data_IF_238262888351
#
_entry.id   IF_238262888351
#
_cell.length_a   1.000
_cell.length_b   1.000
_cell.length_c   1.000
_cell.angle_alpha   90.00
_cell.angle_beta   90.00
_cell.angle_gamma   90.00
#
_symmetry.space_group_name_H-M   'P 1'
#
loop_
_entity.id
_entity.type
_entity.pdbx_description
1 polymer ?
#
# COMPACT_ATOMS: atom_id res chain seq x y z
N UNK A 1 -6.20 -4.24 -21.73
CA UNK A 1 -7.13 -3.28 -21.86
C UNK A 1 -7.85 -3.61 -23.17
N UNK A 2 -7.44 -4.43 -24.05
CA UNK A 2 -8.58 -4.96 -25.47
C UNK A 2 -9.77 -5.40 -25.07
N UNK A 3 -9.50 -6.08 -23.86
CA UNK A 3 -10.84 -6.85 -23.43
C UNK A 3 -11.77 -6.08 -22.19
N UNK A 4 -11.82 -4.34 -22.04
CA UNK A 4 -12.13 -4.15 -21.16
C UNK A 4 -11.81 -4.24 -19.60
N UNK A 5 -11.31 -5.00 -19.46
CA UNK A 5 -10.26 -5.51 -17.89
C UNK A 5 -9.13 -4.77 -17.62
N UNK A 6 -8.97 -4.72 -16.44
CA UNK A 6 -7.69 -3.88 -15.51
C UNK A 6 -7.01 -5.33 -14.70
N UNK A 7 -5.92 -5.06 -15.27
CA UNK A 7 -5.06 -5.92 -13.50
C UNK A 7 -4.82 -4.80 -12.88
N UNK A 8 -5.60 -5.82 -11.25
CA UNK A 8 -5.16 -5.12 -10.59
C UNK A 8 -4.10 -6.01 -9.61
N UNK A 9 -4.09 -5.85 -7.95
CA UNK A 9 -2.99 -6.47 -7.15
C UNK A 9 -2.22 -5.51 -6.25
N UNK A 10 -1.05 -6.73 -6.04
CA UNK A 10 0.08 -5.73 -5.40
C UNK A 10 1.07 -6.08 -5.87
N UNK A 11 2.55 -5.84 -4.95
CA UNK A 11 3.94 -6.37 -4.95
C UNK A 11 4.20 -7.63 -3.87
N UNK A 12 5.37 -7.54 -3.55
CA UNK A 12 5.47 -8.21 -2.04
C UNK A 12 6.64 -7.72 -1.68
N UNK A 13 6.97 -7.18 -0.10
CA UNK A 13 8.22 -6.40 0.78
C UNK A 13 8.42 -5.37 0.24
N UNK A 14 7.54 -4.06 0.03
CA UNK A 14 7.26 -2.76 -0.59
C UNK A 14 8.00 -2.29 0.25
N UNK A 15 7.79 -2.47 0.94
CA UNK A 15 8.10 -1.66 2.74
C UNK A 15 9.98 -1.16 2.93
N UNK A 16 10.89 -1.66 2.67
CA UNK A 16 12.32 -1.23 2.67
C UNK A 16 12.91 -1.30 1.35
N UNK A 17 13.96 -0.51 0.86
CA UNK A 17 15.01 -1.02 -0.54
C UNK A 17 15.21 -2.65 -0.44
N UNK A 18 15.49 -3.10 0.75
CA UNK A 18 16.63 -4.03 1.36
C UNK A 18 15.40 -5.43 0.63
N UNK A 19 14.45 -5.21 0.98
CA UNK A 19 12.95 -6.13 1.03
C UNK A 19 12.49 -6.57 -0.18
N UNK A 20 12.29 -5.46 -0.82
CA UNK A 20 12.02 -5.25 -2.13
C UNK A 20 12.99 -5.69 -2.92
N UNK A 21 14.23 -5.53 -3.11
CA UNK A 21 15.62 -6.06 -3.89
C UNK A 21 15.33 -7.25 -4.24
N UNK A 22 15.06 -8.19 -2.85
CA UNK A 22 15.05 -9.33 -2.26
C UNK A 22 13.74 -9.98 -2.81
N UNK A 23 12.66 -9.60 -2.49
CA UNK A 23 11.47 -10.12 -3.20
C UNK A 23 11.15 -9.89 -4.94
N UNK A 24 11.21 -8.78 -5.32
CA UNK A 24 10.86 -8.50 -6.21
C UNK A 24 11.52 -7.26 -7.46
N UNK A 25 12.60 -7.08 -6.67
CA UNK A 25 14.10 -5.92 -7.14
C UNK A 25 13.17 -4.75 -7.10
N UNK A 26 11.94 -4.24 -7.70
CA UNK A 26 11.68 -2.51 -7.41
C UNK A 26 10.02 -2.89 -7.86
N UNK A 27 8.93 -2.22 -6.95
CA UNK A 27 7.88 -2.66 -6.77
C UNK A 27 7.15 -1.41 -7.62
N UNK A 28 7.78 -0.34 -8.26
CA UNK A 28 7.03 0.75 -8.61
C UNK A 28 6.53 0.56 -10.44
N UNK A 29 7.91 -0.06 -11.04
CA UNK A 29 7.90 -0.40 -12.26
C UNK A 29 6.80 -1.61 -12.98
N UNK A 30 6.67 -2.78 -12.07
CA UNK A 30 5.52 -3.01 -12.44
C UNK A 30 3.92 -2.96 -12.16
N UNK A 31 3.76 -1.96 -11.45
CA UNK A 31 2.60 -1.18 -10.88
C UNK A 31 1.85 -0.40 -12.38
N UNK A 32 2.89 0.37 -13.12
CA UNK A 32 2.86 1.00 -14.14
C UNK A 32 1.79 0.09 -15.14
N UNK A 33 1.84 -1.12 -15.24
CA UNK A 33 0.92 -1.62 -15.84
C UNK A 33 -0.40 -2.02 -15.23
N UNK A 34 -0.55 -2.09 -14.01
CA UNK A 34 -1.57 -2.11 -12.99
C UNK A 34 -2.64 -1.13 -13.77
N UNK A 35 -4.30 -1.05 -13.75
CA UNK A 35 -5.05 -0.33 -14.12
C UNK A 35 -6.01 0.07 -12.30
N UNK A 36 -5.78 -0.57 -11.57
CA UNK A 36 -5.53 -0.51 -9.98
C UNK A 36 -4.27 -0.76 -9.09
N UNK A 37 -3.30 0.41 -9.24
CA UNK A 37 -2.07 -0.53 -8.32
C UNK A 37 -2.91 -0.92 -6.69
N UNK A 38 -2.00 -1.47 -6.31
CA UNK A 38 -2.64 -2.27 -4.69
C UNK A 38 -1.13 -2.00 -3.60
N UNK A 39 -2.49 -2.35 -2.52
CA UNK A 39 -0.71 -2.75 -1.64
C UNK A 39 -1.83 -3.92 -1.06
N UNK A 40 -0.79 -4.69 -0.07
CA UNK A 40 -1.42 -5.32 1.06
C UNK A 40 -0.49 -4.94 2.38
N UNK A 41 -1.75 -4.62 3.22
CA UNK A 41 -1.42 -4.20 4.61
C UNK A 41 -2.61 -4.76 5.28
N UNK A 42 -2.74 -6.11 5.66
CA UNK A 42 -3.55 -6.73 6.03
C UNK A 42 -3.44 -6.55 7.95
N UNK A 43 -2.35 -5.79 8.45
CA UNK A 43 -2.44 -5.82 9.56
C UNK A 43 -2.03 -4.41 9.91
N UNK A 44 -2.28 -4.02 11.87
CA UNK A 44 -2.05 -2.83 11.91
C UNK A 44 -0.55 -2.01 11.70
N UNK A 45 0.04 -2.43 10.66
CA UNK A 45 1.37 -2.18 10.25
C UNK A 45 1.55 -0.81 9.31
N UNK A 46 2.02 0.69 10.13
CA UNK A 46 2.01 1.48 9.13
C UNK A 46 3.33 1.71 8.37
N UNK A 47 3.10 0.72 7.55
CA UNK A 47 4.22 0.66 6.21
C UNK A 47 3.84 1.93 5.15
N UNK A 48 3.81 3.18 5.55
CA UNK A 48 3.87 4.26 5.14
C UNK A 48 4.41 4.27 3.63
N UNK A 49 5.75 3.95 3.51
CA UNK A 49 6.49 3.92 2.24
C UNK A 49 5.82 2.97 1.10
N UNK A 50 5.52 1.67 1.48
CA UNK A 50 4.39 0.81 0.76
C UNK A 50 3.19 1.52 0.29
N UNK A 51 2.51 2.00 0.90
CA UNK A 51 1.45 2.99 1.14
C UNK A 51 1.55 4.19 -0.28
N UNK A 52 3.48 5.19 -0.08
CA UNK A 52 3.32 5.97 -0.64
C UNK A 52 4.08 5.79 -2.18
N UNK A 53 4.31 4.72 -2.13
CA UNK A 53 4.85 4.54 -3.52
C UNK A 53 3.63 3.95 -4.43
N UNK A 54 2.54 3.19 -4.01
CA UNK A 54 1.61 2.95 -4.75
C UNK A 54 0.50 4.29 -5.07
N UNK A 55 0.43 5.07 -4.25
CA UNK A 55 0.30 6.49 -4.46
C UNK A 55 0.42 7.07 -5.44
N UNK A 56 1.82 6.89 -5.14
CA UNK A 56 2.91 7.46 -6.24
C UNK A 56 2.68 7.33 -8.05
N UNK A 57 2.54 6.04 -7.92
CA UNK A 57 2.07 5.31 -8.90
C UNK A 57 0.75 5.27 -9.85
N UNK A 58 -0.31 5.76 -9.15
CA UNK A 58 -1.37 6.12 -9.38
C UNK A 58 -1.05 7.53 -9.80
N UNK A 59 -0.67 8.13 -9.27
CA UNK A 59 -0.49 9.63 -9.72
C UNK A 59 0.18 9.58 -11.37
N UNK A 60 1.21 9.14 -11.28
CA UNK A 60 2.09 9.41 -12.23
C UNK A 60 1.79 8.47 -13.54
N UNK A 61 0.80 7.19 -13.09
CA UNK A 61 0.53 6.78 -14.64
C UNK A 61 -1.27 7.25 -14.81
N UNK A 62 -1.80 8.10 -14.16
CA UNK A 62 -3.61 8.97 -14.12
C UNK A 62 -3.87 7.33 -13.88
N UNK A 63 -4.10 7.12 -13.04
CA UNK A 63 -4.91 5.89 -12.07
C UNK A 63 -6.13 6.41 -11.46
N UNK A 64 -7.34 5.32 -11.71
CA UNK A 64 -8.22 6.00 -11.06
C UNK A 64 -8.74 5.66 -9.98
N UNK A 65 -7.61 4.82 -9.37
CA UNK A 65 -8.07 4.27 -7.58
C UNK A 65 -6.71 3.64 -7.36
N UNK A 66 -6.52 3.51 -5.98
CA UNK A 66 -5.92 2.20 -5.71
C UNK A 66 -6.30 1.53 -4.56
N UNK A 67 -6.23 0.34 -4.60
CA UNK A 67 -7.21 -0.98 -4.12
C UNK A 67 -5.80 -1.32 -2.19
N UNK A 68 -6.03 -1.29 -1.45
CA UNK A 68 -5.84 -2.41 -0.49
C UNK A 68 -6.03 -3.68 0.07
N UNK A 69 -5.44 -4.79 -0.06
CA UNK A 69 -6.03 -5.87 1.20
C UNK A 69 -5.87 -5.42 2.17
N UNK A 70 -6.77 -5.10 3.44
CA UNK A 70 -6.26 -5.07 4.73
C UNK A 70 -7.25 -5.53 5.83
N UNK A 71 -7.31 -5.50 6.84
CA UNK A 71 -8.28 -6.39 8.08
C UNK A 71 -7.46 -7.40 8.29
N UNK A 72 -7.04 -8.46 7.57
CA UNK A 72 -6.35 -9.66 8.03
C UNK A 72 -5.40 -10.03 9.37
N UNK A 73 -4.89 -10.82 9.93
CA UNK A 73 -4.14 -11.35 11.00
C UNK A 73 -4.24 -10.13 12.09
N UNK A 74 -5.49 -9.33 12.15
CA UNK A 74 -6.07 -8.68 13.36
C UNK A 74 -6.73 -9.50 14.60
N UNK A 75 -6.77 -10.50 13.66
CA UNK A 75 -7.47 -11.55 15.23
C UNK A 75 -9.29 -11.00 15.23
N UNK A 76 -9.87 -12.43 16.15
CA UNK A 76 -11.03 -12.30 16.15
C UNK A 76 -11.60 -10.97 16.68
N UNK A 77 -11.37 -10.30 18.13
CA UNK A 77 -11.72 -9.31 19.13
C UNK A 77 -11.31 -7.88 17.87
N UNK A 78 -10.84 -7.92 16.65
CA UNK A 78 -11.12 -6.92 16.04
C UNK A 78 -12.29 -6.10 15.72
N UNK A 79 -12.28 -4.95 16.31
CA UNK A 79 -13.21 -4.11 16.35
C UNK A 79 -13.84 -2.96 15.00
N UNK A 80 -14.66 -2.29 15.53
CA UNK A 80 -14.91 -0.94 14.45
C UNK A 80 -13.73 -0.06 14.70
N UNK A 81 -13.29 0.12 15.84
CA UNK A 81 -12.18 0.88 16.04
C UNK A 81 -10.90 0.82 15.54
N UNK A 82 -10.67 -0.51 15.38
CA UNK A 82 -9.36 -0.89 14.53
C UNK A 82 -9.79 -1.04 12.93
N UNK A 83 -10.82 -1.23 12.62
CA UNK A 83 -10.76 -0.95 10.93
C UNK A 83 -11.00 0.79 10.74
N UNK A 84 -11.70 1.45 11.38
CA UNK A 84 -11.53 2.81 11.46
C UNK A 84 -9.92 3.57 11.07
N UNK A 85 -9.24 3.09 11.90
CA UNK A 85 -8.01 3.51 12.66
C UNK A 85 -7.24 3.00 11.45
N UNK A 86 -6.88 1.72 11.16
CA UNK A 86 -6.15 1.21 10.13
C UNK A 86 -7.20 1.54 8.49
N UNK A 87 -8.15 1.78 8.02
CA UNK A 87 -8.66 2.36 6.98
C UNK A 87 -8.39 4.14 6.65
N UNK A 88 -8.21 4.76 8.20
CA UNK A 88 -8.20 5.89 7.80
C UNK A 88 -6.91 6.68 7.80
N UNK A 89 -5.85 5.70 7.42
CA UNK A 89 -4.85 6.16 7.30
C UNK A 89 -3.99 5.86 5.85
N UNK A 90 -4.59 4.45 5.68
CA UNK A 90 -4.43 4.08 4.20
C UNK A 90 -5.27 5.18 3.83
N UNK A 91 -6.32 5.81 3.63
CA UNK A 91 -7.45 6.38 3.07
C UNK A 91 -6.88 7.98 2.87
N UNK A 92 -5.96 8.46 4.23
CA UNK A 92 -5.21 9.25 4.15
C UNK A 92 -4.04 9.66 2.95
N UNK A 93 -3.11 8.45 2.34
CA UNK A 93 -2.58 8.18 1.44
C UNK A 93 -2.92 7.53 0.32
N UNK A 94 -4.10 7.56 -0.18
CA UNK A 94 -4.51 7.22 -1.68
C UNK A 94 -5.63 6.21 -1.45
N UNK A 95 -5.40 5.13 -1.10
CA UNK A 95 -6.56 4.44 -0.37
C UNK A 95 -8.16 4.41 -1.10
N UNK A 96 -8.73 4.03 -2.15
CA UNK A 96 -9.94 4.27 -2.01
C UNK A 96 -10.88 2.93 -2.88
N UNK A 97 -10.04 1.97 -2.81
CA UNK A 97 -11.15 0.92 -3.15
C UNK A 97 -10.24 -0.39 -1.89
N UNK A 98 -10.88 -0.47 -0.84
CA UNK A 98 -10.60 -1.37 0.07
C UNK A 98 -10.66 -3.05 -0.15
N UNK A 99 -10.67 -3.68 -0.18
CA UNK A 99 -10.28 -5.37 0.03
C UNK A 99 -10.62 -5.81 1.53
N UNK A 100 -11.78 -5.94 1.97
CA UNK A 100 -11.31 -6.61 3.30
C UNK A 100 -10.70 -8.13 3.13
N UNK A 101 -9.70 -8.26 4.10
CA UNK A 101 -9.48 -9.83 4.36
C UNK A 101 -9.54 -10.12 5.21
N UNK A 102 -10.86 -11.25 5.72
CA UNK A 102 -12.06 -11.65 4.82
C UNK A 102 -13.47 -11.60 5.49
N UNK A 103 -13.76 -12.64 4.10
CA UNK A 103 -15.36 -13.34 4.93
C UNK A 103 -14.86 -14.72 4.38
N UNK A 104 -15.60 -16.01 5.12
CA UNK A 104 -15.53 -17.45 4.54
C UNK A 104 -16.97 -18.07 4.55
N UNK A 105 -16.89 -18.67 3.35
CA UNK A 105 -18.17 -18.80 3.23
C UNK A 105 -18.54 -20.22 4.54
N UNK A 106 -17.48 -21.46 4.68
CA UNK A 106 -17.78 -21.93 5.60
C UNK A 106 -16.56 -21.99 6.57
N UNK A 107 -16.17 -22.52 8.25
CA UNK A 107 -15.39 -22.47 9.27
C UNK A 107 -15.05 -23.94 9.10
N UNK A 108 -15.45 -25.04 7.90
CA UNK A 108 -14.52 -26.34 8.07
C UNK A 108 -13.47 -26.13 7.81
N UNK A 109 -12.32 -26.60 8.00
CA UNK A 109 -11.17 -27.19 8.01
C UNK A 109 -10.09 -25.99 8.56
N UNK A 110 -8.90 -26.28 8.88
CA UNK A 110 -8.24 -25.32 9.91
C UNK A 110 -8.02 -23.87 8.65
N UNK A 111 -7.72 -23.86 7.20
CA UNK A 111 -7.45 -22.91 6.51
C UNK A 111 -8.71 -22.13 6.42
N UNK A 112 -9.59 -22.03 7.04
CA UNK A 112 -10.70 -21.57 7.21
C UNK A 112 -10.89 -20.49 7.95
N UNK A 113 -9.87 -20.80 9.13
CA UNK A 113 -9.64 -19.85 10.47
C UNK A 113 -8.35 -19.24 10.28
N UNK A 114 -7.40 -18.95 9.20
CA UNK A 114 -6.53 -17.93 9.18
C UNK A 114 -6.82 -16.89 8.78
N UNK A 115 -5.87 -16.19 9.15
CA UNK A 115 -5.85 -13.82 9.27
C UNK A 115 -7.54 -13.76 9.48
N UNK A 116 -8.41 -13.84 10.81
CA UNK A 116 -9.13 -13.42 11.22
C UNK A 116 -8.86 -11.52 11.16
N UNK A 117 -9.85 -10.59 10.86
CA UNK A 117 -11.21 -10.67 11.22
C UNK A 117 -11.90 -11.07 10.06
N UNK A 118 -13.02 -12.09 10.41
CA UNK A 118 -14.17 -11.83 9.07
C UNK A 118 -15.11 -10.41 9.15
N UNK A 119 -15.39 -10.26 8.00
CA UNK A 119 -16.79 -8.93 7.98
C UNK A 119 -18.18 -9.65 8.22
N UNK A 120 -17.82 -10.98 7.91
CA UNK A 120 -19.34 -11.49 8.25
C UNK A 120 -19.72 -12.49 8.79
N UNK A 121 -20.88 -13.26 8.73
CA UNK A 121 -21.51 -14.15 10.13
C UNK A 121 -20.62 -14.67 11.21
N UNK A 122 -19.57 -15.36 10.27
CA UNK A 122 -18.40 -15.07 11.74
C UNK A 122 -18.04 -14.35 12.92
N UNK A 123 -18.36 -13.39 12.41
CA UNK A 123 -18.07 -11.58 13.67
C UNK A 123 -19.42 -11.49 13.87
N UNK A 124 -19.34 -11.36 15.85
CA UNK A 124 -20.93 -11.07 16.34
C UNK A 124 -21.24 -9.58 15.87
N UNK A 125 -20.77 -8.63 15.52
CA UNK A 125 -21.06 -7.45 14.97
C UNK A 125 -21.31 -7.08 13.45
N UNK A 126 -21.22 -8.89 12.40
CA UNK A 126 -21.46 -8.47 11.36
C UNK A 126 -22.73 -7.61 10.77
N UNK A 127 -23.58 -7.36 11.60
CA UNK A 127 -24.94 -6.83 11.02
C UNK A 127 -24.64 -5.73 11.07
N UNK A 128 -23.61 -5.35 11.93
CA UNK A 128 -23.63 -3.54 12.33
C UNK A 128 -22.55 -2.94 11.07
N UNK A 129 -21.64 -3.94 10.64
CA UNK A 129 -20.58 -3.97 9.52
C UNK A 129 -21.23 -2.44 8.86
N UNK A 130 -22.25 -2.37 7.69
CA UNK A 130 -22.74 -1.01 7.57
C UNK A 130 -22.19 0.18 7.80
N UNK A 131 -22.04 0.47 9.12
CA UNK A 131 -21.54 1.23 9.72
C UNK A 131 -20.08 1.75 9.15
N UNK A 132 -18.92 1.10 9.04
CA UNK A 132 -18.01 1.13 8.43
C UNK A 132 -18.15 1.28 7.08
N UNK A 133 -18.74 0.75 6.10
CA UNK A 133 -19.43 1.03 5.08
C UNK A 133 -19.44 2.48 4.61
N UNK A 134 -20.61 2.55 5.07
CA UNK A 134 -21.38 4.32 5.11
C UNK A 134 -19.82 5.35 5.41
N UNK A 135 -19.35 4.63 6.47
CA UNK A 135 -18.31 5.83 6.66
C UNK A 135 -17.36 6.07 5.95
N UNK A 136 -16.58 5.08 5.48
CA UNK A 136 -15.94 5.21 4.08
C UNK A 136 -16.43 5.54 2.67
N UNK A 137 -17.51 5.00 2.65
CA UNK A 137 -18.35 5.73 1.68
C UNK A 137 -18.59 7.22 1.40
N UNK A 138 -18.65 7.58 2.62
CA UNK A 138 -18.28 9.48 2.93
C UNK A 138 -17.16 10.23 2.45
N UNK A 139 -16.24 8.83 3.35
CA UNK A 139 -14.56 9.70 3.15
C UNK A 139 -14.43 9.76 1.83
N UNK A 140 -14.65 8.38 1.12
CA UNK A 140 -14.10 8.36 -0.40
C UNK A 140 -14.87 9.63 -1.35
N UNK A 141 -16.42 9.60 -0.74
CA UNK A 141 -17.07 10.46 -1.98
C UNK A 141 -16.10 12.20 -2.04
N UNK A 142 -15.10 12.40 -0.78
CA UNK A 142 -14.57 13.72 -0.57
C UNK A 142 -12.94 13.46 -1.34
N UNK A 143 -12.45 12.06 -0.89
CA UNK A 143 -10.72 11.80 -1.51
C UNK A 143 -10.79 11.65 -2.80
N UNK A 144 -11.93 10.94 -3.67
CA UNK A 144 -12.16 10.83 -4.63
C UNK A 144 -12.47 12.10 -5.77
N UNK A 145 -12.88 13.05 -4.99
CA UNK A 145 -13.11 14.82 -5.43
C UNK A 145 -11.70 15.72 -5.88
N UNK A 146 -11.60 16.51 -7.27
CA UNK A 146 -10.01 16.80 -6.89
C UNK A 146 -9.30 16.48 -7.39
N UNK A 147 -8.10 16.91 -7.92
CA UNK A 147 -7.28 16.19 -8.39
C UNK A 147 -5.86 16.57 -7.57
N UNK A 148 -4.98 15.55 -7.09
CA UNK A 148 -3.86 15.64 -6.14
C UNK A 148 -3.00 17.06 -6.30
N UNK A 149 -2.56 17.60 -5.48
CA UNK A 149 -1.35 18.91 -5.97
C UNK A 149 -0.55 18.54 -5.37
N UNK A 150 0.46 17.35 -5.80
CA UNK A 150 2.11 17.14 -5.05
C UNK A 150 2.86 17.85 -5.64
N UNK A 151 3.70 18.86 -4.93
CA UNK A 151 4.46 19.21 -5.06
C UNK A 151 6.14 19.12 -5.18
N UNK A 152 6.26 18.22 -4.46
CA UNK A 152 7.31 17.13 -4.24
C UNK A 152 7.67 15.97 -4.86
N UNK A 153 9.00 16.00 -5.63
CA UNK A 153 8.95 14.87 -6.29
C UNK A 153 10.32 14.26 -5.45
N UNK A 154 10.52 12.28 -5.64
CA UNK A 154 11.34 12.18 -4.52
C UNK A 154 12.04 10.80 -5.72
N UNK A 155 13.07 11.08 -6.51
CA UNK A 155 13.76 9.88 -6.78
C UNK A 155 14.02 8.46 -5.85
N UNK A 156 13.42 7.57 -6.21
CA UNK A 156 13.51 6.04 -5.10
C UNK A 156 14.52 5.47 -5.60
N UNK A 157 15.47 5.42 -4.74
CA UNK A 157 16.88 5.04 -4.31
C UNK A 157 17.23 3.96 -4.56
N UNK A 158 16.33 2.97 -5.69
CA UNK A 158 16.78 1.40 -5.58
C UNK A 158 17.63 1.24 -6.66
N UNK A 159 18.10 2.26 -7.22
CA UNK A 159 19.00 1.34 -8.36
C UNK A 159 20.15 1.57 -7.55
N UNK A 160 19.97 2.78 -6.64
CA UNK A 160 21.47 2.91 -6.32
C UNK A 160 21.84 1.95 -5.09
N UNK A 161 20.56 1.63 -4.33
CA UNK A 161 21.14 0.64 -3.38
C UNK A 161 21.35 -0.52 -4.30
N UNK A 162 20.86 -1.06 -5.29
CA UNK A 162 21.42 -2.35 -6.28
C UNK A 162 22.96 -1.97 -6.21
N UNK A 163 23.39 -0.89 -6.79
CA UNK A 163 25.22 -0.72 -6.94
C UNK A 163 25.45 -1.32 -5.66
N UNK A 164 25.29 -1.27 -4.31
CA UNK A 164 25.86 -1.77 -2.91
C UNK A 164 25.20 -3.15 -3.11
N UNK A 165 24.63 -4.06 -3.83
CA UNK A 165 24.43 -5.18 -3.53
C UNK A 165 25.36 -6.00 -3.59
N UNK A 166 25.96 -7.02 -2.30
CA UNK A 166 27.00 -7.70 -2.28
C UNK A 166 26.98 -8.82 -1.31
N UNK A 167 28.07 -9.08 -1.29
CA UNK A 167 28.34 -9.86 0.32
C UNK A 167 28.09 -9.30 1.87
N UNK A 168 27.38 -9.55 2.36
CA UNK A 168 26.80 -8.93 3.91
C UNK A 168 27.69 -8.32 4.63
N UNK A 169 28.96 -9.17 4.56
CA UNK A 169 30.02 -8.74 5.73
C UNK A 169 30.61 -7.48 4.95
N UNK A 170 30.26 -7.04 3.83
CA UNK A 170 31.11 -6.15 2.98
C UNK A 170 30.30 -5.05 2.84
N UNK A 171 28.55 -5.50 2.62
CA UNK A 171 27.85 -4.23 2.34
C UNK A 171 26.93 -4.10 3.33
N UNK A 172 26.75 -4.84 4.02
CA UNK A 172 25.54 -4.70 5.22
C UNK A 172 25.58 -3.27 5.95
N UNK A 173 26.17 -2.24 6.07
CA UNK A 173 26.14 -1.20 6.91
C UNK A 173 25.97 -0.08 5.70
N UNK A 174 26.71 -0.03 4.77
CA UNK A 174 25.84 0.92 3.83
C UNK A 174 24.35 1.14 3.43
N UNK A 175 24.18 -0.97 3.22
CA UNK A 175 22.59 -0.69 2.79
C UNK A 175 21.75 -0.43 3.85
N UNK A 176 21.97 -0.85 5.12
CA UNK A 176 21.04 -0.40 6.59
C UNK A 176 21.07 0.87 6.31
N UNK A 177 21.99 1.90 6.46
CA UNK A 177 22.30 3.48 6.55
C UNK A 177 21.19 3.56 5.09
N UNK A 178 21.09 2.92 4.06
CA UNK A 178 20.48 3.47 2.88
C UNK A 178 18.78 3.48 3.41
N UNK A 179 18.66 2.13 3.85
CA UNK A 179 17.29 1.64 4.34
C UNK A 179 16.43 2.77 5.50
N UNK A 180 16.94 2.66 6.35
CA UNK A 180 17.26 3.93 7.61
C UNK A 180 16.84 5.32 7.05
N UNK A 181 17.92 5.79 6.39
CA UNK A 181 17.50 6.92 5.33
C UNK A 181 16.00 7.07 4.67
N UNK A 182 15.87 5.83 3.93
CA UNK A 182 14.70 6.05 3.27
C UNK A 182 13.20 6.26 3.76
N UNK A 183 13.49 5.74 4.79
CA UNK A 183 12.42 5.43 6.09
C UNK A 183 12.16 6.57 7.10
N UNK A 184 13.36 7.22 7.34
CA UNK A 184 13.43 8.28 7.93
C UNK A 184 12.73 9.75 7.41
N UNK A 185 13.30 9.28 6.09
CA UNK A 185 12.91 10.48 4.59
C UNK A 185 11.43 10.60 4.47
N UNK A 186 10.45 9.25 4.80
CA UNK A 186 9.22 9.11 4.06
C UNK A 186 9.01 9.71 5.97
N UNK A 187 9.17 9.42 6.63
CA UNK A 187 8.61 9.85 7.90
C UNK A 187 8.30 11.61 7.96
N UNK A 188 9.92 12.02 8.04
CA UNK A 188 10.00 13.34 8.28
C UNK A 188 8.72 14.46 7.15
N UNK A 189 8.66 13.53 5.91
CA UNK A 189 8.02 14.56 5.27
C UNK A 189 6.66 14.25 5.55
N UNK A 190 5.82 13.17 5.82
CA UNK A 190 4.94 12.80 5.91
C UNK A 190 3.93 13.15 7.14
N UNK A 191 5.30 13.12 8.43
CA UNK A 191 4.79 13.64 9.83
C UNK A 191 4.80 15.17 10.17
N UNK A 192 6.14 15.73 8.51
CA UNK A 192 5.80 17.33 8.40
C UNK A 192 4.64 18.02 7.82
N UNK A 193 3.84 16.98 7.37
CA UNK A 193 3.05 17.53 6.80
C UNK A 193 3.30 17.89 5.29
N UNK A 194 4.54 17.27 4.57
CA UNK A 194 4.64 17.30 3.13
C UNK A 194 4.21 16.25 2.38
N UNK A 195 3.51 16.90 1.96
CA UNK A 195 3.65 15.38 0.57
C UNK A 195 4.21 15.70 -0.54
N UNK A 196 4.43 14.13 -0.98
CA UNK A 196 5.14 14.21 -2.40
C UNK A 196 5.20 12.83 -2.61
N UNK A 197 5.26 12.75 -4.37
CA UNK A 197 5.68 11.58 -4.80
C UNK A 197 7.16 11.06 -5.18
N UNK A 198 6.95 9.19 -5.02
CA UNK A 198 8.08 8.61 -5.63
C UNK A 198 8.42 9.03 -7.46
N UNK A 199 9.67 9.41 -7.46
CA UNK A 199 9.52 8.88 -9.32
C UNK A 199 10.68 7.76 -9.41
N UNK A 200 10.41 6.74 -10.10
CA UNK A 200 11.59 5.54 -10.26
C UNK A 200 12.46 6.55 -11.68
N UNK A 201 13.59 6.19 -11.44
CA UNK A 201 14.89 6.62 -12.52
C UNK A 201 14.19 6.19 -13.60
N UNK A 202 14.12 5.11 -13.90
CA UNK A 202 14.30 4.23 -15.26
C UNK A 202 12.84 4.92 -15.68
N UNK A 203 12.09 5.38 -15.30
CA UNK A 203 10.52 5.77 -15.84
C UNK A 203 10.53 6.80 -16.24
N UNK A 204 11.83 8.33 -15.95
CA UNK A 204 11.82 9.53 -16.23
C UNK A 204 11.85 9.66 -17.72
N UNK A 205 11.94 8.82 -18.36
CA UNK A 205 12.07 8.94 -20.11
C UNK A 205 10.74 8.74 -20.65
N UNK A 206 9.78 8.16 -19.69
CA UNK A 206 8.45 8.02 -20.24
C UNK A 206 7.41 9.03 -19.49
N UNK A 207 8.11 9.72 -18.71
CA UNK A 207 7.34 10.78 -17.82
C UNK A 207 7.52 12.44 -18.42
N UNK A 208 8.28 11.78 -19.39
CA UNK A 208 8.18 13.90 -19.89
C UNK A 208 7.80 13.53 -21.59
N UNK A 209 7.14 12.91 -21.69
CA UNK A 209 5.86 12.96 -22.56
C UNK A 209 4.94 13.49 -22.25
#
# INVERSE_FOLDING_TARGET
LEHGIYLTGHMMNEWTLHSQTLAIGECMRPMKNFGMPGVDMLCDRRELSTAKQAESAVHQFGREAMTSELYGVTNWDFDFRGHKLQGDWQAALGVTVRVPHLTWTSMAGEAKRDYPASISYQSPWYKEYPLVENYFARVNTVLTRGIPHVKLAVIHPVESYWLFWGPKEQTAPIREEMDENFIHMIDWLLYGTVDFDFISESLLPDLNK
#
